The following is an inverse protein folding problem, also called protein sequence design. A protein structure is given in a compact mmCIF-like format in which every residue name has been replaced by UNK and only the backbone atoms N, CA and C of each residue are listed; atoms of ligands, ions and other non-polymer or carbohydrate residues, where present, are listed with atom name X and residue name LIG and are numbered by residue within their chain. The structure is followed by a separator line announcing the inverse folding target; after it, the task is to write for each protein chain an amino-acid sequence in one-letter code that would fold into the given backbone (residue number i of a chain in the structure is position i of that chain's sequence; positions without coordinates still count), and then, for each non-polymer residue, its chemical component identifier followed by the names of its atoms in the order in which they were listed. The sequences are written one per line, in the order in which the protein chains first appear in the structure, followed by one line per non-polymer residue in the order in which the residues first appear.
data_IF_516641390305
#
_entry.id   IF_516641390305
#
_cell.length_a   1.000
_cell.length_b   1.000
_cell.length_c   1.000
_cell.angle_alpha   90.00
_cell.angle_beta   90.00
_cell.angle_gamma   90.00
#
_symmetry.space_group_name_H-M   'P 1'
#
loop_
_entity.id
_entity.type
_entity.pdbx_description
1 polymer ?
#
# COMPACT_ATOMS: atom_id res chain seq x y z
N UNK A 1 -24.05 -13.17 26.98
CA UNK A 1 -22.80 -12.95 27.46
C UNK A 1 -21.85 -13.02 26.51
N UNK A 2 -21.50 -11.89 25.63
CA UNK A 2 -20.12 -11.98 25.00
C UNK A 2 -20.54 -9.91 24.45
N UNK A 3 -19.26 -9.89 25.08
CA UNK A 3 -19.22 -8.31 24.99
C UNK A 3 -18.79 -7.29 23.37
N UNK A 4 -19.35 -6.92 22.99
CA UNK A 4 -19.09 -6.20 21.59
C UNK A 4 -18.39 -5.07 22.41
N UNK A 5 -17.06 -5.61 22.16
CA UNK A 5 -15.79 -4.00 22.31
C UNK A 5 -15.80 -3.21 21.53
N UNK A 6 -16.52 -2.34 21.15
CA UNK A 6 -16.47 -0.92 20.84
C UNK A 6 -15.06 -0.69 21.54
N UNK A 7 -14.07 -0.86 20.33
CA UNK A 7 -12.69 0.02 20.96
C UNK A 7 -13.10 1.80 20.40
N UNK A 8 -12.72 2.42 21.45
CA UNK A 8 -12.86 3.57 20.98
C UNK A 8 -11.72 4.41 19.65
N UNK A 9 -11.93 3.99 18.66
CA UNK A 9 -10.98 4.84 17.76
C UNK A 9 -10.23 6.09 18.46
N UNK A 10 -9.02 6.01 18.94
CA UNK A 10 -8.33 7.17 19.30
C UNK A 10 -7.44 7.99 18.45
N UNK A 11 -8.15 8.50 17.77
CA UNK A 11 -7.99 10.01 17.30
C UNK A 11 -7.56 11.01 17.85
N UNK A 12 -6.20 11.38 18.48
CA UNK A 12 -5.67 12.74 18.61
C UNK A 12 -5.38 13.36 17.95
N UNK A 13 -5.67 15.20 18.03
CA UNK A 13 -4.88 16.22 17.47
C UNK A 13 -3.54 15.95 18.65
N UNK A 14 -2.63 16.34 17.64
CA UNK A 14 -1.14 16.39 18.28
C UNK A 14 -1.08 17.90 18.37
N UNK A 15 -0.28 18.74 19.38
CA UNK A 15 0.24 19.50 19.38
C UNK A 15 1.07 20.62 18.12
N UNK A 16 1.19 19.54 16.94
CA UNK A 16 2.02 20.66 16.48
C UNK A 16 1.26 19.93 14.64
N UNK A 17 -0.44 20.23 14.71
CA UNK A 17 -0.87 20.07 13.24
C UNK A 17 -0.72 18.40 12.60
N UNK A 18 -0.73 17.84 13.75
CA UNK A 18 -0.03 16.46 13.25
C UNK A 18 -1.63 15.38 13.92
N UNK A 19 -2.12 14.63 12.96
CA UNK A 19 -2.69 13.82 13.18
C UNK A 19 -2.52 12.86 13.09
N UNK A 20 -3.06 11.93 14.56
CA UNK A 20 -2.59 10.60 15.11
C UNK A 20 -3.25 9.09 14.83
N UNK A 21 -3.19 8.40 14.16
CA UNK A 21 -3.73 7.47 14.19
C UNK A 21 -3.24 6.00 14.65
N UNK A 22 -3.44 5.38 15.84
CA UNK A 22 -3.34 4.47 16.68
C UNK A 22 -4.26 2.93 17.04
N UNK A 23 -3.60 1.92 16.73
CA UNK A 23 -3.96 0.94 17.48
C UNK A 23 -5.55 0.43 16.69
N UNK A 24 -5.19 0.54 15.51
CA UNK A 24 -6.27 0.19 14.50
C UNK A 24 -6.01 -1.15 14.62
N UNK A 25 -6.90 -1.96 14.52
CA UNK A 25 -6.90 -3.49 14.64
C UNK A 25 -7.83 -4.33 13.97
N UNK A 26 -8.03 -5.16 12.89
CA UNK A 26 -8.59 -6.15 12.29
C UNK A 26 -10.20 -5.13 12.10
N UNK A 27 -9.72 -3.78 11.44
CA UNK A 27 -11.22 -3.08 11.22
C UNK A 27 -10.68 -2.16 9.95
N UNK A 28 -10.82 -1.67 8.57
CA UNK A 28 -10.76 -0.60 7.46
C UNK A 28 -11.19 0.33 8.52
N UNK A 29 -10.06 1.78 7.97
CA UNK A 29 -10.56 3.23 8.73
C UNK A 29 -9.71 3.98 7.46
N UNK A 30 -10.93 4.82 7.56
CA UNK A 30 -10.73 5.80 6.00
C UNK A 30 -10.66 7.42 7.39
N UNK A 31 -9.66 8.35 6.37
CA UNK A 31 -9.57 9.59 6.50
C UNK A 31 -9.51 10.38 5.21
N UNK A 32 -10.57 11.44 5.01
CA UNK A 32 -10.27 12.52 3.93
C UNK A 32 -9.90 14.15 4.85
N UNK A 33 -9.82 14.28 3.91
CA UNK A 33 -8.77 15.76 3.95
C UNK A 33 -9.78 17.17 4.95
N UNK A 34 -11.02 16.64 4.89
CA UNK A 34 -12.53 17.27 6.02
C UNK A 34 -11.93 16.68 7.29
N UNK A 35 -11.74 15.31 7.66
CA UNK A 35 -10.94 14.73 8.78
C UNK A 35 -9.95 14.96 9.32
N UNK A 36 -8.90 15.60 8.70
CA UNK A 36 -7.17 15.95 9.33
C UNK A 36 -7.39 17.43 9.92
N UNK A 37 -8.63 18.01 9.78
CA UNK A 37 -9.05 19.69 10.52
C UNK A 37 -7.63 20.46 10.21
N UNK A 38 -7.28 20.39 9.60
CA UNK A 38 -5.78 21.44 8.18
C UNK A 38 -4.52 20.80 9.39
N UNK A 39 -4.35 19.75 9.84
CA UNK A 39 -3.39 18.67 10.07
C UNK A 39 -2.42 18.58 9.10
N UNK A 40 -1.03 19.19 8.58
CA UNK A 40 -0.28 19.08 7.57
C UNK A 40 0.42 17.54 7.87
N UNK A 41 0.07 16.83 8.59
CA UNK A 41 0.61 15.42 8.91
C UNK A 41 0.45 14.60 9.43
N UNK A 42 0.46 13.28 9.30
CA UNK A 42 -0.09 11.91 9.81
C UNK A 42 0.68 10.96 10.27
N UNK A 43 0.46 10.20 11.51
CA UNK A 43 1.30 9.58 11.98
C UNK A 43 0.25 8.02 12.32
N UNK A 44 1.02 7.09 11.77
CA UNK A 44 0.02 5.68 11.51
C UNK A 44 0.51 4.92 12.39
N UNK A 45 0.28 4.76 13.41
CA UNK A 45 1.16 3.91 14.81
C UNK A 45 0.37 2.47 15.09
N UNK A 46 1.35 1.53 15.02
CA UNK A 46 0.99 0.26 15.98
C UNK A 46 -0.63 -0.09 15.48
N UNK A 47 -0.74 -0.09 14.32
CA UNK A 47 -1.78 -0.84 13.58
C UNK A 47 -1.79 -1.99 13.14
N UNK A 48 -2.82 -2.92 12.92
CA UNK A 48 -2.74 -4.33 12.63
C UNK A 48 -3.91 -5.29 12.37
N UNK A 49 -3.23 -6.19 11.05
CA UNK A 49 -4.05 -6.68 10.70
C UNK A 49 -5.58 -5.60 10.41
N UNK A 50 -5.18 -4.77 9.48
CA UNK A 50 -6.26 -3.50 9.07
C UNK A 50 -5.67 -3.38 7.78
N UNK A 51 -6.47 -2.46 7.20
CA UNK A 51 -6.68 -1.41 5.92
C UNK A 51 -6.76 -0.52 6.29
N UNK A 52 -5.82 0.69 5.79
CA UNK A 52 -6.48 2.04 6.15
C UNK A 52 -5.92 3.09 4.77
N UNK A 53 -7.17 4.18 4.88
CA UNK A 53 -7.15 4.73 3.95
C UNK A 53 -7.02 6.22 4.32
N UNK A 54 -5.60 6.77 3.97
CA UNK A 54 -5.63 8.14 4.22
C UNK A 54 -5.51 8.94 3.18
N UNK A 55 -6.62 9.62 2.38
CA UNK A 55 -6.65 10.03 1.59
C UNK A 55 -6.69 11.37 1.39
N UNK A 56 -5.95 12.00 1.46
CA UNK A 56 -5.79 12.93 1.57
C UNK A 56 -4.23 14.17 1.02
N UNK A 57 -3.81 15.38 1.39
CA UNK A 57 -2.98 16.00 0.78
C UNK A 57 -1.85 16.37 2.15
N UNK A 58 -0.54 15.60 2.06
CA UNK A 58 0.03 15.51 3.20
C UNK A 58 1.47 16.52 2.94
N UNK A 59 2.07 17.40 3.82
CA UNK A 59 2.97 17.84 4.17
C UNK A 59 4.51 16.59 4.07
N UNK A 60 4.23 15.66 5.53
CA UNK A 60 4.59 14.33 5.85
C UNK A 60 3.77 13.06 6.10
N UNK A 61 4.06 12.04 6.30
CA UNK A 61 3.50 10.77 6.61
C UNK A 61 4.75 9.75 7.79
N UNK A 62 4.20 9.27 8.67
CA UNK A 62 4.87 8.74 8.98
C UNK A 62 4.08 7.35 9.67
N UNK A 63 4.90 6.22 9.23
CA UNK A 63 4.42 4.52 9.83
C UNK A 63 4.76 3.85 10.63
N UNK A 64 4.58 3.56 11.72
CA UNK A 64 5.44 3.16 12.58
C UNK A 64 5.06 1.74 12.91
N UNK A 65 5.56 0.73 13.40
CA UNK A 65 4.92 -0.27 14.33
C UNK A 65 3.73 -1.35 14.15
N UNK A 66 3.59 -0.92 12.94
CA UNK A 66 2.50 -1.53 11.85
C UNK A 66 2.66 -3.03 11.16
N UNK A 67 1.59 -4.38 11.43
CA UNK A 67 1.95 -5.44 11.27
C UNK A 67 0.60 -5.91 9.96
N UNK A 68 0.99 -6.92 9.25
CA UNK A 68 -0.37 -7.43 8.40
C UNK A 68 -1.21 -6.63 8.04
N UNK A 69 -0.84 -5.37 7.80
CA UNK A 69 -1.35 -4.21 7.05
C UNK A 69 -1.80 -3.34 5.45
N UNK A 70 -3.06 -3.22 5.35
CA UNK A 70 -2.64 -2.49 3.95
C UNK A 70 -2.44 -0.59 4.40
N UNK A 71 -1.53 -0.01 3.83
CA UNK A 71 -1.62 1.61 4.34
C UNK A 71 -1.55 2.26 2.50
N UNK A 72 -2.62 2.58 2.58
CA UNK A 72 -2.76 3.57 1.27
C UNK A 72 -2.62 5.06 1.74
N UNK A 73 -1.76 5.72 1.80
CA UNK A 73 -1.86 7.51 1.70
C UNK A 73 -1.95 8.49 0.30
N UNK A 74 -2.56 9.10 0.46
CA UNK A 74 -2.60 10.11 -0.86
C UNK A 74 -1.40 11.16 -0.69
N UNK A 75 -0.95 11.66 -1.57
CA UNK A 75 -0.10 12.93 -1.79
C UNK A 75 0.95 13.12 -0.68
N UNK A 76 1.60 13.15 -0.54
CA UNK A 76 2.67 13.36 0.04
C UNK A 76 4.16 14.33 0.04
N UNK A 77 4.00 15.96 0.07
CA UNK A 77 4.71 16.59 -0.38
C UNK A 77 6.33 16.80 -0.41
N UNK A 78 6.31 16.16 1.42
CA UNK A 78 7.78 16.21 1.44
C UNK A 78 8.49 14.43 1.55
N UNK A 79 7.68 13.98 3.13
CA UNK A 79 8.94 13.00 2.77
C UNK A 79 7.57 11.87 3.63
N UNK A 80 7.94 10.46 3.43
CA UNK A 80 6.61 9.19 4.04
C UNK A 80 8.33 8.94 4.80
N UNK A 81 8.13 8.26 5.96
CA UNK A 81 8.75 7.49 7.21
C UNK A 81 8.38 6.63 7.14
N UNK A 82 9.05 4.87 6.80
CA UNK A 82 8.24 3.64 6.80
C UNK A 82 9.26 2.80 8.44
N UNK A 83 8.82 2.79 9.67
CA UNK A 83 9.83 2.24 10.37
C UNK A 83 9.59 1.32 11.56
N UNK A 84 9.94 0.11 11.37
CA UNK A 84 9.73 -1.32 12.20
C UNK A 84 8.21 -1.89 11.94
N UNK A 85 8.11 -2.01 10.46
CA UNK A 85 6.76 -2.69 10.16
C UNK A 85 6.94 -3.88 9.40
N UNK A 86 6.23 -4.82 9.60
CA UNK A 86 6.31 -6.39 9.33
C UNK A 86 4.38 -6.96 8.37
N UNK A 87 5.02 -7.24 7.00
CA UNK A 87 4.13 -8.16 6.42
C UNK A 87 3.26 -6.54 5.76
N UNK A 88 3.84 -5.58 5.41
CA UNK A 88 2.69 -4.22 5.47
C UNK A 88 2.72 -4.09 3.87
N UNK A 89 1.64 -3.69 3.70
CA UNK A 89 1.89 -3.09 2.11
C UNK A 89 1.34 -1.31 2.45
N UNK A 90 2.65 -0.71 1.96
CA UNK A 90 2.51 0.65 1.76
C UNK A 90 2.25 1.40 0.52
N UNK A 91 0.97 1.79 0.08
CA UNK A 91 0.90 2.61 -1.25
C UNK A 91 1.06 4.22 -1.17
N UNK A 92 1.82 4.75 -1.72
CA UNK A 92 2.34 6.17 -1.72
C UNK A 92 2.12 6.79 -2.67
N UNK A 93 1.89 7.79 -3.24
CA UNK A 93 2.48 9.04 -3.39
C UNK A 93 3.69 9.86 -3.40
N UNK A 94 4.63 10.16 -3.11
CA UNK A 94 5.04 11.21 -2.31
C UNK A 94 7.18 11.30 -3.10
N UNK A 95 7.27 12.62 -2.58
CA UNK A 95 8.84 13.44 -3.17
C UNK A 95 9.77 12.63 -2.48
N UNK A 96 9.18 12.14 -1.44
CA UNK A 96 10.85 11.56 -0.78
C UNK A 96 10.05 9.99 -0.20
N UNK A 97 10.34 8.92 0.34
CA UNK A 97 10.51 7.63 0.89
C UNK A 97 11.87 7.06 1.80
N UNK A 98 11.63 6.91 2.73
CA UNK A 98 12.68 6.48 3.93
C UNK A 98 12.04 5.36 4.67
N UNK A 99 12.65 4.29 4.20
CA UNK A 99 12.12 2.40 4.84
C UNK A 99 13.26 2.40 5.98
N UNK A 100 12.55 1.59 7.22
CA UNK A 100 13.90 1.72 7.86
C UNK A 100 13.48 0.52 9.07
N UNK A 101 14.12 -0.99 9.14
CA UNK A 101 13.62 -2.01 10.12
C UNK A 101 12.80 -2.40 9.48
N UNK A 102 12.21 -2.95 8.23
CA UNK A 102 10.89 -3.26 8.03
C UNK A 102 11.29 -4.48 7.32
N UNK A 103 10.54 -5.55 7.43
CA UNK A 103 10.24 -7.30 7.19
C UNK A 103 9.44 -7.54 6.09
N UNK A 104 9.55 -8.17 4.86
CA UNK A 104 8.14 -8.80 4.55
C UNK A 104 7.34 -7.85 4.01
N UNK A 105 7.68 -6.44 3.96
CA UNK A 105 7.00 -5.70 3.45
C UNK A 105 7.16 -5.14 2.20
N UNK A 106 5.68 -5.22 1.08
CA UNK A 106 5.42 -4.20 -0.44
C UNK A 106 5.55 -2.71 0.00
N UNK A 107 5.98 -1.99 -0.68
CA UNK A 107 5.97 -0.88 -1.45
C UNK A 107 5.67 -0.66 -2.63
N UNK A 108 4.29 0.27 -2.87
CA UNK A 108 4.24 0.66 -4.10
C UNK A 108 4.22 2.15 -4.32
N UNK A 109 4.84 2.45 -4.85
CA UNK A 109 5.38 3.30 -4.82
C UNK A 109 5.30 5.18 -6.20
N UNK A 110 4.95 5.97 -5.82
CA UNK A 110 4.72 7.18 -6.67
C UNK A 110 6.03 8.10 -6.38
N UNK A 111 7.21 8.01 -6.73
CA UNK A 111 8.22 8.86 -6.35
C UNK A 111 9.17 9.87 -6.73
N UNK A 112 9.09 11.03 -6.50
CA UNK A 112 10.42 11.74 -7.72
C UNK A 112 11.66 11.49 -7.34
N UNK A 113 12.13 11.63 -6.15
CA UNK A 113 13.17 10.96 -5.63
C UNK A 113 13.33 9.52 -5.41
N UNK A 114 14.66 8.80 -5.44
CA UNK A 114 15.15 7.43 -4.92
C UNK A 114 14.95 7.40 -3.32
N UNK A 115 13.94 5.95 -3.32
CA UNK A 115 14.02 5.84 -1.71
C UNK A 115 15.02 5.41 -1.61
N UNK A 116 15.04 5.86 -0.01
CA UNK A 116 16.36 5.18 0.95
C UNK A 116 15.77 4.31 1.88
N UNK A 117 16.96 3.04 2.06
CA UNK A 117 16.43 2.00 2.97
C UNK A 117 17.79 1.94 3.66
N UNK A 118 17.35 2.05 4.71
CA UNK A 118 18.12 2.16 6.25
C UNK A 118 17.79 1.23 7.32
N UNK A 119 18.94 0.66 8.12
CA UNK A 119 18.81 -0.10 9.09
C UNK A 119 18.53 -1.39 8.56
N UNK A 120 17.77 -2.71 9.67
CA UNK A 120 17.79 -4.00 9.07
C UNK A 120 16.73 -4.10 8.66
N UNK A 121 16.48 -4.12 7.01
CA UNK A 121 15.69 -4.42 6.14
C UNK A 121 15.66 -5.82 5.61
N UNK A 122 14.53 -7.06 5.63
CA UNK A 122 14.61 -8.11 4.99
C UNK A 122 13.08 -8.22 4.30
N UNK A 123 13.48 -9.13 3.10
CA UNK A 123 12.80 -9.50 1.86
C UNK A 123 11.70 -8.33 1.49
N UNK A 124 12.08 -7.53 1.53
CA UNK A 124 11.42 -5.69 1.08
C UNK A 124 11.40 -6.15 -0.82
N UNK A 125 9.80 -5.40 -0.97
CA UNK A 125 10.14 -5.29 -2.55
C UNK A 125 8.98 -3.91 -2.61
N UNK A 126 9.83 -3.78 -3.97
CA UNK A 126 9.24 -2.44 -4.40
C UNK A 126 8.57 -2.45 -6.03
N UNK A 127 7.36 -1.56 -6.32
CA UNK A 127 6.80 -1.85 -7.25
C UNK A 127 6.29 0.11 -7.71
N UNK A 128 6.16 0.00 -9.09
CA UNK A 128 5.82 1.23 -8.81
C UNK A 128 4.35 1.71 -8.72
N UNK A 129 4.04 2.71 -8.14
CA UNK A 129 2.40 3.28 -8.03
C UNK A 129 1.43 2.92 -8.46
N UNK A 130 0.66 1.70 -8.01
CA UNK A 130 -0.62 0.88 -8.52
C UNK A 130 -2.16 1.16 -8.22
N UNK A 131 -2.40 2.39 -7.88
CA UNK A 131 -4.04 3.03 -7.32
C UNK A 131 -4.11 4.59 -7.64
N UNK A 132 -5.21 4.85 -7.81
CA UNK A 132 -5.85 6.28 -7.96
C UNK A 132 -6.85 6.26 -7.16
N UNK A 133 -6.90 7.34 -6.87
CA UNK A 133 -8.58 8.17 -6.01
C UNK A 133 -8.99 9.41 -6.80
N UNK A 134 -10.01 9.62 -6.34
CA UNK A 134 -10.69 10.35 -7.32
C UNK A 134 -10.03 12.55 -7.09
N UNK A 135 -9.39 12.41 -6.30
CA UNK A 135 -8.85 13.99 -6.23
C UNK A 135 -7.49 13.42 -6.25
N UNK A 136 -6.93 12.88 -6.47
CA UNK A 136 -5.40 13.03 -6.31
C UNK A 136 -4.77 13.24 -7.51
N UNK A 137 -4.76 13.92 -8.29
CA UNK A 137 -3.92 14.83 -9.21
C UNK A 137 -4.29 15.98 -8.66
N UNK A 138 -5.43 16.23 -7.73
CA UNK A 138 -5.69 17.66 -7.13
C UNK A 138 -4.99 17.82 -6.23
N UNK A 139 -4.47 16.79 -4.95
CA UNK A 139 -3.53 16.55 -4.07
C UNK A 139 -2.35 16.40 -4.16
N UNK A 140 -1.59 15.30 -5.55
CA UNK A 140 -0.38 16.00 -5.86
C UNK A 140 -0.32 17.32 -6.24
N UNK A 141 -0.94 18.02 -7.06
CA UNK A 141 -0.57 19.40 -7.41
C UNK A 141 -0.39 20.50 -6.24
N UNK A 142 -1.13 20.19 -5.53
CA UNK A 142 -1.09 21.23 -4.15
C UNK A 142 0.27 20.54 -3.00
N UNK A 143 0.84 19.51 -2.83
CA UNK A 143 1.75 18.99 -2.14
C UNK A 143 3.19 19.30 -3.16
N UNK A 144 2.95 19.32 -4.64
CA UNK A 144 3.79 19.48 -5.70
C UNK A 144 4.83 18.12 -5.85
N UNK A 145 3.93 16.97 -6.25
CA UNK A 145 4.63 15.58 -6.73
C UNK A 145 3.97 15.96 -8.17
N UNK A 146 5.12 15.64 -8.94
CA UNK A 146 5.23 15.38 -10.68
C UNK A 146 4.73 13.74 -11.00
N UNK A 147 3.56 13.63 -11.53
CA UNK A 147 3.46 11.99 -12.04
C UNK A 147 4.28 11.58 -13.12
N UNK A 148 4.99 12.46 -14.26
CA UNK A 148 6.23 12.21 -15.07
C UNK A 148 7.32 11.56 -14.09
N UNK A 149 7.86 11.90 -12.92
CA UNK A 149 9.31 11.24 -12.76
C UNK A 149 8.81 10.52 -11.81
N UNK A 150 9.00 8.83 -12.09
CA UNK A 150 8.94 8.07 -10.90
C UNK A 150 10.04 7.12 -10.47
N UNK A 151 10.92 7.28 -9.64
CA UNK A 151 12.01 6.71 -9.21
C UNK A 151 11.58 5.76 -8.24
N UNK A 152 11.03 4.85 -8.28
CA UNK A 152 10.20 3.98 -7.34
C UNK A 152 11.44 2.95 -7.49
N UNK A 153 11.97 1.97 -8.69
CA UNK A 153 12.88 1.05 -8.71
C UNK A 153 14.44 1.41 -8.33
N UNK A 154 14.88 3.02 -8.00
CA UNK A 154 16.47 3.68 -7.98
C UNK A 154 16.62 3.43 -6.46
N UNK A 155 16.55 2.45 -5.47
CA UNK A 155 16.32 2.49 -4.42
C UNK A 155 18.19 2.83 -3.70
N UNK A 156 18.26 3.22 -2.66
CA UNK A 156 19.87 3.39 -2.26
C UNK A 156 19.50 2.83 -0.99
N UNK A 157 20.60 2.03 -0.51
CA UNK A 157 20.57 1.39 0.76
C UNK A 157 21.64 2.12 1.53
N UNK A 158 21.55 3.11 2.85
CA UNK A 158 22.33 3.63 3.53
C UNK A 158 22.96 2.33 4.93
N UNK A 159 24.01 1.88 4.36
CA UNK A 159 24.01 1.09 5.26
C UNK A 159 24.82 1.35 6.78
N UNK A 160 24.27 0.55 7.71
CA UNK A 160 24.91 0.51 9.25
C UNK A 160 26.35 0.24 9.19
N UNK A 161 27.15 1.94 9.43
CA UNK A 161 28.75 1.46 9.41
C UNK A 161 29.03 0.99 11.00
N UNK A 162 27.93 0.70 11.37
CA UNK A 162 29.01 0.00 13.11
C UNK A 162 30.26 0.88 13.00
N UNK A 163 30.19 1.71 14.13
CA UNK A 163 31.18 2.42 14.72
C UNK A 163 32.39 1.67 14.82
N UNK A 164 31.76 0.69 15.59
CA UNK A 164 32.95 -0.05 16.49
C UNK A 164 33.87 -1.05 15.10
N UNK A 165 33.82 -1.19 14.55
CA UNK A 165 33.97 -1.87 13.34
C UNK A 165 35.21 -1.22 13.04
N UNK A 166 36.11 -0.35 13.70
CA UNK A 166 37.02 -0.03 13.57
C UNK A 166 38.53 -0.77 13.03
N UNK A 167 38.73 -2.09 13.05
CA UNK A 167 39.73 -2.82 12.58
C UNK A 167 39.08 -3.81 11.51
N UNK A 168 39.63 -3.72 10.15
CA UNK A 168 39.50 -4.75 9.56
C UNK A 168 40.40 -5.31 9.34
N UNK A 169 40.28 -7.18 9.98
CA UNK A 169 40.65 -7.63 10.05
C UNK A 169 41.25 -8.84 8.85
N UNK A 170 41.69 -9.22 8.13
CA UNK A 170 42.41 -9.56 6.85
C UNK A 170 41.77 -11.29 6.65
N UNK A 171 41.38 -11.51 7.54
CA UNK A 171 40.20 -13.08 7.71
C UNK A 171 38.67 -12.74 8.15
N UNK A 172 38.16 -11.56 7.84
CA UNK A 172 36.41 -11.45 8.14
C UNK A 172 36.04 -11.57 6.77
N UNK A 173 34.83 -12.32 6.65
CA UNK A 173 33.73 -12.63 5.45
C UNK A 173 32.97 -11.17 5.27
N UNK A 174 33.19 -10.68 4.16
CA UNK A 174 32.88 -9.09 3.30
C UNK A 174 31.12 -8.89 4.26
N UNK A 175 31.25 -8.09 4.96
CA UNK A 175 30.30 -7.13 5.71
C UNK A 175 28.74 -7.79 5.28
N UNK A 176 27.92 -8.27 6.14
CA UNK A 176 26.41 -8.67 5.52
C UNK A 176 26.13 -7.14 4.38
N UNK A 177 25.78 -7.51 3.30
CA UNK A 177 25.41 -7.05 2.07
C UNK A 177 24.12 -6.41 2.36
N UNK A 178 23.29 -5.63 2.61
CA UNK A 178 21.99 -5.19 2.91
C UNK A 178 20.94 -5.32 1.82
N UNK A 179 20.32 -6.85 2.03
CA UNK A 179 20.17 -7.68 1.22
C UNK A 179 19.15 -6.66 -0.14
N UNK A 180 19.16 -7.07 -0.96
CA UNK A 180 18.82 -6.29 -2.16
C UNK A 180 17.38 -6.08 -2.15
N UNK A 181 16.99 -4.78 -2.07
CA UNK A 181 15.11 -4.83 -2.43
C UNK A 181 14.87 -5.38 -3.72
N UNK A 182 13.79 -5.78 -3.16
CA UNK A 182 13.19 -6.95 -4.99
C UNK A 182 12.39 -6.04 -5.54
N UNK A 183 12.01 -6.44 -6.52
CA UNK A 183 10.95 -5.54 -7.27
C UNK A 183 9.98 -6.78 -7.64
N UNK A 184 8.55 -6.13 -7.13
CA UNK A 184 7.52 -7.20 -7.21
C UNK A 184 7.50 -7.56 -9.15
N UNK A 185 7.19 -8.97 -9.17
CA UNK A 185 6.83 -9.64 -10.43
C UNK A 185 5.96 -8.63 -10.89
N UNK A 186 6.29 -8.48 -12.23
CA UNK A 186 5.14 -7.65 -13.36
C UNK A 186 4.17 -9.39 -13.40
N UNK A 187 3.83 -9.84 -13.34
CA UNK A 187 2.89 -11.28 -13.39
C UNK A 187 1.88 -11.29 -12.20
N UNK A 188 2.80 -10.44 -11.21
CA UNK A 188 2.13 -10.43 -9.92
C UNK A 188 1.65 -9.45 -9.51
N UNK A 189 2.20 -8.00 -10.17
CA UNK A 189 1.05 -6.60 -10.29
C UNK A 189 -0.01 -6.77 -10.46
N UNK A 190 -0.66 -6.43 -9.42
CA UNK A 190 -2.16 -6.05 -9.92
C UNK A 190 -3.03 -4.57 -9.45
N UNK A 191 -3.13 -3.85 -9.98
CA UNK A 191 -3.97 -2.27 -9.69
C UNK A 191 -4.55 -3.00 -8.48
N UNK A 192 -4.83 -1.73 -7.12
CA UNK A 192 -5.15 -1.93 -6.13
C UNK A 192 -6.13 -1.05 -6.32
N UNK A 193 -7.40 -1.11 -6.21
CA UNK A 193 -9.06 -0.57 -6.03
C UNK A 193 -9.31 0.06 -4.70
N UNK A 194 -9.15 1.54 -4.80
CA UNK A 194 -9.95 2.06 -3.64
C UNK A 194 -11.34 2.15 -3.64
N UNK A 195 -12.28 1.55 -2.86
CA UNK A 195 -13.29 1.77 -2.91
C UNK A 195 -13.98 3.17 -2.76
N UNK A 196 -15.13 3.13 -4.37
CA UNK A 196 -15.99 4.38 -4.61
C UNK A 196 -16.86 5.07 -3.52
N UNK A 197 -17.40 4.35 -2.56
CA UNK A 197 -18.20 4.98 -1.34
C UNK A 197 -17.69 5.65 -0.17
N UNK A 198 -16.30 5.50 -0.62
CA UNK A 198 -15.83 6.93 0.61
C UNK A 198 -15.66 8.34 0.43
N UNK A 199 -17.02 8.62 -0.17
CA UNK A 199 -17.66 9.74 -0.31
C UNK A 199 -17.07 11.10 -0.73
N UNK A 200 -16.64 11.02 -2.32
CA UNK A 200 -16.74 12.37 -2.88
C UNK A 200 -18.08 12.91 -3.82
N UNK A 201 -19.12 13.58 -3.06
CA UNK A 201 -20.39 14.35 -3.27
C UNK A 201 -20.01 15.15 -5.03
N UNK A 202 -18.39 15.01 -5.46
CA UNK A 202 -18.07 15.47 -6.71
C UNK A 202 -17.09 14.51 -7.16
N UNK A 203 -17.37 14.44 -8.74
CA UNK A 203 -16.55 13.38 -9.05
C UNK A 203 -15.22 13.94 -9.86
N UNK A 204 -13.93 13.82 -8.81
CA UNK A 204 -12.68 14.36 -8.73
C UNK A 204 -12.24 13.98 -10.46
N UNK A 205 -10.80 14.69 -10.71
CA UNK A 205 -10.59 14.90 -12.18
C UNK A 205 -9.72 13.27 -12.27
N UNK A 206 -9.41 12.61 -11.50
CA UNK A 206 -8.53 11.47 -11.87
C UNK A 206 -9.33 10.21 -12.34
N UNK A 207 -8.63 10.06 -13.15
CA UNK A 207 -10.19 8.66 -13.83
C UNK A 207 -8.92 7.39 -14.50
N UNK A 208 -7.42 7.69 -13.42
CA UNK A 208 -6.82 6.63 -14.42
C UNK A 208 -5.48 6.97 -13.18
N UNK A 209 -4.38 5.81 -12.94
CA UNK A 209 -3.08 5.95 -12.21
C UNK A 209 -2.25 6.85 -13.05
N UNK A 210 -1.74 8.18 -12.02
CA UNK A 210 -1.03 9.43 -13.01
C UNK A 210 0.26 8.60 -13.46
N UNK A 211 0.85 7.83 -12.82
CA UNK A 211 2.34 7.44 -13.34
C UNK A 211 2.46 6.48 -14.19
N UNK A 212 2.99 6.75 -14.97
CA UNK A 212 3.61 5.68 -16.65
C UNK A 212 4.04 4.28 -15.94
N UNK A 213 3.20 3.99 -15.69
CA UNK A 213 3.71 2.08 -15.76
C UNK A 213 4.77 1.57 -16.70
N UNK A 214 6.11 1.13 -16.23
CA UNK A 214 6.64 0.94 -17.05
C UNK A 214 6.47 -0.44 -18.52
N UNK A 215 7.45 -0.55 -19.53
CA UNK A 215 6.53 -1.51 -20.69
C UNK A 215 6.35 -2.78 -19.78
N UNK A 216 7.37 -3.30 -18.87
CA UNK A 216 7.06 -4.90 -18.39
C UNK A 216 5.61 -4.74 -18.09
N UNK A 217 5.76 -4.19 -16.45
CA UNK A 217 4.13 -3.97 -15.85
C UNK A 217 3.05 -3.59 -16.82
N UNK A 218 3.11 -3.06 -18.17
CA UNK A 218 1.93 -2.51 -18.98
C UNK A 218 1.73 -3.44 -19.54
N UNK A 219 2.80 -4.41 -20.29
CA UNK A 219 1.99 -5.80 -21.05
C UNK A 219 1.84 -6.70 -20.25
N UNK A 220 2.22 -6.80 -18.57
CA UNK A 220 1.44 -7.98 -18.30
C UNK A 220 0.14 -7.51 -17.36
N UNK A 221 0.08 -6.21 -17.62
CA UNK A 221 -1.49 -6.23 -17.61
C UNK A 221 -2.35 -6.30 -18.14
N UNK A 222 -1.95 -5.76 -19.20
CA UNK A 222 -2.87 -6.21 -20.36
C UNK A 222 -2.67 -7.55 -21.10
N UNK A 223 -1.81 -8.06 -21.05
CA UNK A 223 -2.07 -10.07 -21.11
C UNK A 223 -2.95 -10.60 -19.87
N UNK A 224 -2.87 -10.08 -18.78
CA UNK A 224 -3.91 -10.70 -17.92
C UNK A 224 -5.11 -10.09 -18.04
N UNK A 225 -5.64 -8.89 -18.39
CA UNK A 225 -6.96 -8.23 -18.42
C UNK A 225 -7.43 -9.14 -20.14
N UNK A 226 -6.51 -9.13 -21.06
CA UNK A 226 -6.60 -10.18 -21.81
C UNK A 226 -7.45 -11.77 -21.70
N UNK A 227 -6.55 -12.15 -20.93
CA UNK A 227 -6.74 -13.59 -20.85
C UNK A 227 -8.05 -13.72 -19.56
N UNK A 228 -7.89 -12.75 -18.63
CA UNK A 228 -9.63 -12.88 -18.46
C UNK A 228 -10.61 -12.32 -19.06
N UNK A 229 -10.41 -11.70 -19.84
CA UNK A 229 -11.54 -11.50 -20.98
C UNK A 229 -11.96 -12.62 -21.71
N UNK A 230 -11.11 -13.56 -21.84
CA UNK A 230 -11.31 -14.75 -22.71
C UNK A 230 -11.40 -15.80 -21.98
N UNK A 231 -10.93 -15.88 -20.86
CA UNK A 231 -11.45 -16.73 -19.44
C UNK A 231 -12.87 -16.47 -19.60
N UNK A 232 -13.69 -15.11 -19.26
CA UNK A 232 -15.15 -14.75 -18.99
C UNK A 232 -16.03 -15.39 -20.34
N UNK A 233 -15.31 -15.06 -21.43
CA UNK A 233 -16.03 -15.54 -22.48
C UNK A 233 -16.33 -16.67 -22.86
N UNK A 234 -15.31 -17.49 -22.33
CA UNK A 234 -15.18 -19.29 -22.26
C UNK A 234 -16.43 -19.52 -22.01
N UNK A 235 -16.59 -18.84 -20.11
CA UNK A 235 -17.04 -19.66 -19.56
C UNK A 235 -18.46 -19.24 -19.55
N UNK A 236 -18.68 -18.16 -20.05
CA UNK A 236 -20.25 -17.83 -20.54
C UNK A 236 -21.15 -18.81 -21.85
N UNK A 237 -19.70 -18.74 -22.69
CA UNK A 237 -20.09 -19.66 -24.34
C UNK A 237 -20.30 -21.32 -23.82
N UNK A 238 -19.21 -21.95 -23.00
CA UNK A 238 -19.40 -22.93 -22.54
C UNK A 238 -20.71 -23.65 -22.32
N UNK A 239 -21.44 -24.98 -23.13
CA UNK A 239 -22.59 -25.54 -23.00
C UNK A 239 -22.52 -26.14 -21.77
N UNK A 240 -22.68 -25.88 -20.74
CA UNK A 240 -23.29 -25.92 -19.59
C UNK A 240 -24.89 -26.00 -19.08
N UNK A 241 -25.24 -27.52 -18.27
CA UNK A 241 -26.28 -27.48 -18.06
C UNK A 241 -26.81 -26.57 -16.82
N UNK A 242 -28.26 -26.34 -16.03
CA UNK A 242 -28.01 -25.15 -15.22
C UNK A 242 -27.64 -26.01 -13.73
N UNK A 243 -27.21 -27.34 -13.61
CA UNK A 243 -26.43 -27.87 -12.13
C UNK A 243 -25.33 -27.93 -12.66
N UNK A 244 -24.19 -28.23 -13.43
CA UNK A 244 -23.42 -27.46 -13.87
C UNK A 244 -22.78 -26.46 -13.46
N UNK A 245 -23.49 -25.47 -14.03
CA UNK A 245 -23.26 -23.84 -13.96
C UNK A 245 -23.17 -23.56 -12.27
N UNK A 246 -24.18 -23.96 -10.82
CA UNK A 246 -24.65 -24.41 -10.15
C UNK A 246 -23.35 -24.36 -9.60
N UNK A 247 -22.82 -25.84 -9.76
CA UNK A 247 -21.75 -26.31 -9.13
C UNK A 247 -20.32 -25.55 -9.41
N UNK A 248 -19.98 -24.99 -10.72
CA UNK A 248 -19.58 -24.41 -10.98
C UNK A 248 -19.13 -22.99 -10.19
N UNK A 249 -20.82 -22.11 -10.24
CA UNK A 249 -20.42 -20.94 -9.63
C UNK A 249 -20.05 -21.41 -7.76
N UNK A 250 -20.36 -22.18 -7.15
CA UNK A 250 -20.16 -22.75 -5.88
C UNK A 250 -18.51 -23.24 -5.65
N UNK A 251 -17.91 -23.78 -6.40
CA UNK A 251 -16.58 -23.88 -6.90
C UNK A 251 -15.82 -22.48 -6.70
N UNK A 252 -16.30 -21.73 -7.62
CA UNK A 252 -15.99 -20.25 -7.85
C UNK A 252 -15.80 -19.44 -6.54
N UNK A 253 -16.92 -19.84 -5.94
CA UNK A 253 -16.91 -18.82 -4.42
C UNK A 253 -15.83 -19.64 -3.69
N UNK A 254 -15.75 -21.10 -3.31
CA UNK A 254 -15.29 -21.53 -2.43
C UNK A 254 -13.77 -20.58 -3.10
N UNK A 255 -13.15 -20.97 -4.22
CA UNK A 255 -11.29 -20.67 -4.75
C UNK A 255 -11.55 -19.58 -3.83
N UNK A 256 -12.13 -18.47 -4.45
CA UNK A 256 -12.32 -16.67 -4.21
C UNK A 256 -12.58 -16.73 -3.08
N UNK A 257 -12.97 -17.33 -1.90
CA UNK A 257 -13.02 -17.41 -0.54
C UNK A 257 -11.66 -17.84 -0.04
N UNK A 258 -10.87 -18.89 -0.01
CA UNK A 258 -9.98 -19.48 0.27
C UNK A 258 -8.70 -18.33 -0.43
N UNK A 259 -8.72 -17.74 -1.50
CA UNK A 259 -8.17 -16.59 -2.11
C UNK A 259 -8.02 -15.68 -1.19
N UNK A 260 -9.38 -14.75 -0.42
CA UNK A 260 -9.42 -13.77 0.46
C UNK A 260 -8.89 -13.96 1.54
N UNK A 261 -8.45 -15.27 2.12
CA UNK A 261 -8.20 -15.38 3.62
C UNK A 261 -6.42 -15.61 3.46
N UNK A 262 -6.17 -16.18 2.08
CA UNK A 262 -4.53 -16.50 2.16
C UNK A 262 -3.98 -15.30 1.73
N UNK A 263 -4.47 -14.11 0.65
CA UNK A 263 -3.81 -13.35 0.70
C UNK A 263 -4.20 -11.59 1.44
N UNK A 264 -4.51 -11.87 2.59
CA UNK A 264 -5.47 -11.31 3.42
C UNK A 264 -6.44 -10.06 3.14
N UNK A 265 -6.66 -10.31 1.31
CA UNK A 265 -7.87 -9.47 0.86
C UNK A 265 -9.29 -9.31 1.78
N UNK A 266 -8.96 -10.26 2.63
CA UNK A 266 -10.61 -10.58 3.33
C UNK A 266 -10.12 -9.13 4.12
N UNK A 267 -9.51 -8.32 4.72
CA UNK A 267 -9.37 -7.73 5.55
C UNK A 267 -10.44 -6.21 5.06
N UNK A 268 -10.60 -6.02 3.57
CA UNK A 268 -11.33 -5.00 2.71
C UNK A 268 -12.28 -5.29 3.00
N UNK A 269 -13.01 -6.32 2.97
CA UNK A 269 -14.67 -6.72 3.57
C UNK A 269 -14.89 -6.50 4.70
N UNK A 270 -14.00 -5.76 5.96
CA UNK A 270 -14.21 -5.00 7.09
C UNK A 270 -15.16 -3.91 7.07
N UNK A 271 -14.71 -3.11 5.93
CA UNK A 271 -15.62 -2.23 5.70
C UNK A 271 -16.90 -2.39 5.26
N UNK A 272 -17.98 -3.41 5.18
CA UNK A 272 -18.75 -4.04 4.86
C UNK A 272 -19.83 -4.58 5.83
N UNK A 273 -18.81 -4.72 7.03
CA UNK A 273 -19.53 -5.63 8.22
C UNK A 273 -19.91 -4.48 9.36
N UNK A 274 -20.00 -3.15 9.26
CA UNK A 274 -20.70 -2.46 10.01
C UNK A 274 -21.86 -1.25 9.57
N UNK A 275 -22.72 -1.89 8.79
CA UNK A 275 -23.82 -1.65 8.58
C UNK A 275 -25.06 -3.03 9.29
#
# INVERSE_FOLDING_TARGET
MTDACTSSIKTSPGARGSCFIEGISKLSFVKQPSDLKGSSSVKVLNCHDSILYILAPLRYATIYGCSDATIVLGAVGKAVRVEHCERVHVITAAKRVCISNCRECVFFLGVNQRPLMVGDNHKLQVAPYNTFYSELEEHMADVGIDATINRWDETLALGVVDPHDSLSHPAGVPDVQAEPVARVDPDQFTNFLIPNWFGAESPGSTKDNPFQLPEAYLASQQRNIKNLGETKKLLREAPLEENQKRELSSALHLLFKDWLYASGNVRQLYCLQGD
#
